data_IF_099504793022
#
_entry.id   IF_099504793022
#
_cell.length_a   1.000
_cell.length_b   1.000
_cell.length_c   1.000
_cell.angle_alpha   90.00
_cell.angle_beta   90.00
_cell.angle_gamma   90.00
#
_symmetry.space_group_name_H-M   'P 1'
#
loop_
_entity.id
_entity.type
_entity.pdbx_description
1 polymer ?
#
# COMPACT_ATOMS: atom_id res chain seq x y z
N UNK A 1 24.60 -9.33 -0.68
CA UNK A 1 24.50 -7.92 0.11
C UNK A 1 23.72 -7.04 -0.03
N UNK A 2 23.75 -6.18 -1.21
CA UNK A 2 22.35 -5.55 -1.68
C UNK A 2 21.66 -6.21 -1.27
N UNK A 3 21.15 -7.22 -1.64
CA UNK A 3 20.08 -8.12 -1.34
C UNK A 3 19.51 -7.99 -0.07
N UNK A 4 20.14 -8.33 1.10
CA UNK A 4 20.29 -8.42 2.27
C UNK A 4 19.33 -7.34 2.90
N UNK A 5 20.48 -6.23 2.62
CA UNK A 5 19.55 -4.78 2.91
C UNK A 5 18.46 -4.31 2.36
N UNK A 6 18.22 -4.57 1.63
CA UNK A 6 16.64 -4.65 0.37
C UNK A 6 15.85 -5.20 1.52
N UNK A 7 16.16 -6.18 1.69
CA UNK A 7 14.72 -7.15 2.47
C UNK A 7 14.85 -6.57 3.87
N UNK A 8 15.93 -6.32 4.42
CA UNK A 8 15.87 -5.50 5.96
C UNK A 8 14.97 -4.43 5.57
N UNK A 9 15.08 -3.75 4.71
CA UNK A 9 14.21 -2.64 4.76
C UNK A 9 13.03 -2.62 4.47
N UNK A 10 12.67 -3.33 3.86
CA UNK A 10 11.46 -4.02 3.32
C UNK A 10 10.22 -4.26 4.30
N UNK A 11 11.05 -5.41 4.73
CA UNK A 11 10.32 -6.07 6.62
C UNK A 11 10.39 -4.93 7.22
N UNK A 12 11.22 -3.84 7.45
CA UNK A 12 11.17 -3.24 8.41
C UNK A 12 10.08 -2.07 8.20
N UNK A 13 9.85 -1.82 6.97
CA UNK A 13 9.11 -1.07 6.87
C UNK A 13 7.60 -0.65 7.79
N UNK A 14 7.33 0.69 8.34
CA UNK A 14 5.98 0.67 9.45
C UNK A 14 5.06 0.45 8.54
N UNK A 15 4.85 0.55 7.31
CA UNK A 15 3.62 1.17 6.35
C UNK A 15 3.39 -0.15 5.76
N UNK A 16 1.73 -0.35 5.43
CA UNK A 16 2.15 -1.80 4.42
C UNK A 16 2.13 -1.59 3.33
N UNK A 17 2.95 -2.06 2.78
CA UNK A 17 3.73 -2.23 1.00
C UNK A 17 3.39 -3.48 0.59
N UNK A 18 2.70 -2.66 -0.64
CA UNK A 18 2.68 -3.80 -1.58
C UNK A 18 3.28 -3.62 -3.17
N UNK A 19 3.77 -4.82 -3.64
CA UNK A 19 4.56 -5.10 -4.76
C UNK A 19 3.20 -5.33 -5.72
N UNK A 20 2.92 -4.32 -6.93
CA UNK A 20 1.85 -4.51 -7.74
C UNK A 20 2.92 -5.03 -9.29
N UNK A 21 2.16 -6.14 -9.52
CA UNK A 21 2.74 -6.09 -11.04
C UNK A 21 2.30 -5.82 -12.23
N UNK A 22 2.74 -5.89 -13.49
CA UNK A 22 2.16 -5.30 -14.76
C UNK A 22 0.64 -6.08 -15.19
N UNK A 23 0.31 -7.18 -14.66
CA UNK A 23 -1.41 -7.26 -14.42
C UNK A 23 -1.77 -7.16 -13.54
N UNK A 24 -1.63 -6.25 -12.17
CA UNK A 24 -2.09 -5.97 -11.16
C UNK A 24 -2.19 -6.96 -10.50
N UNK A 25 -1.27 -7.61 -10.17
CA UNK A 25 -1.44 -8.94 -8.81
C UNK A 25 -0.19 -8.42 -8.09
N UNK A 26 -0.37 -9.09 -6.91
CA UNK A 26 0.32 -8.89 -5.90
C UNK A 26 1.50 -10.03 -6.20
N UNK A 27 2.80 -9.10 -6.71
CA UNK A 27 4.13 -9.38 -6.40
C UNK A 27 4.86 -9.69 -5.28
N UNK A 28 4.52 -8.82 -4.10
CA UNK A 28 5.61 -9.21 -2.89
C UNK A 28 4.44 -8.06 -1.93
N UNK A 29 4.78 -8.60 -0.56
CA UNK A 29 4.50 -7.60 0.31
C UNK A 29 5.03 -7.50 1.34
N UNK A 30 5.09 -6.56 2.09
CA UNK A 30 5.96 -6.42 3.60
C UNK A 30 5.01 -7.13 4.69
N UNK A 31 5.96 -7.35 5.66
CA UNK A 31 4.81 -7.95 7.34
C UNK A 31 3.41 -6.91 7.82
N UNK A 32 4.19 -5.98 7.26
CA UNK A 32 3.20 -4.41 7.65
C UNK A 32 2.03 -5.04 7.28
N UNK A 33 2.18 -5.39 5.26
CA UNK A 33 0.55 -5.48 4.72
C UNK A 33 0.07 -7.00 4.81
N UNK A 34 1.07 -7.82 5.17
CA UNK A 34 0.41 -9.01 5.76
C UNK A 34 -0.44 -8.47 6.97
N UNK A 35 -0.53 -7.97 8.02
CA UNK A 35 -0.80 -7.44 8.95
C UNK A 35 -2.27 -6.62 8.67
N UNK A 36 -2.06 -6.27 7.75
CA UNK A 36 -3.14 -5.07 7.28
C UNK A 36 -4.36 -5.93 6.40
N UNK A 37 -4.11 -7.10 5.33
CA UNK A 37 -4.83 -7.63 4.57
C UNK A 37 -5.02 -9.36 5.24
N UNK A 38 -4.43 -9.22 6.76
CA UNK A 38 -4.99 -10.14 7.61
C UNK A 38 -4.85 -11.81 6.73
N UNK A 39 -3.83 -11.39 5.99
CA UNK A 39 -3.41 -12.75 5.31
C UNK A 39 -1.26 -12.85 5.04
N UNK A 40 -1.13 -14.31 5.20
CA UNK A 40 0.04 -14.23 4.70
C UNK A 40 0.91 -13.54 3.00
N UNK A 41 1.55 -13.55 2.93
CA UNK A 41 2.28 -13.39 1.69
C UNK A 41 2.68 -14.31 0.65
N UNK A 42 2.71 -15.67 1.38
CA UNK A 42 2.78 -16.81 0.43
C UNK A 42 1.57 -16.87 -0.01
N UNK A 43 0.54 -16.54 0.63
CA UNK A 43 -0.81 -16.78 0.05
C UNK A 43 -1.24 -15.70 -0.48
N UNK A 44 -0.98 -14.74 -0.55
CA UNK A 44 -1.46 -13.40 -1.33
C UNK A 44 -1.04 -12.98 -2.61
N UNK A 45 0.73 -13.35 -2.97
CA UNK A 45 1.29 -13.54 -4.31
C UNK A 45 0.66 -13.92 -5.19
N UNK A 46 0.55 -13.24 -6.27
CA UNK A 46 -0.30 -13.88 -7.74
C UNK A 46 -2.03 -13.74 -7.90
N UNK A 47 -2.15 -13.08 -6.38
CA UNK A 47 -3.91 -12.64 -6.51
C UNK A 47 -3.88 -11.17 -6.34
N UNK A 48 -4.93 -10.85 -7.50
CA UNK A 48 -5.73 -9.06 -7.94
C UNK A 48 -5.09 -9.14 -6.76
N UNK A 49 -5.00 -7.69 -6.77
CA UNK A 49 -4.67 -6.71 -5.86
C UNK A 49 -5.74 -6.64 -5.34
N UNK A 50 -6.96 -5.77 -6.54
CA UNK A 50 -7.80 -5.09 -6.41
C UNK A 50 -9.30 -6.01 -5.71
N UNK A 51 -8.87 -7.11 -5.82
CA UNK A 51 -9.73 -8.17 -5.20
C UNK A 51 -9.35 -8.19 -3.71
N UNK A 52 -8.27 -7.96 -3.49
CA UNK A 52 -7.73 -8.01 -1.74
C UNK A 52 -8.01 -6.73 -1.22
N UNK A 53 -7.59 -5.48 -2.01
CA UNK A 53 -7.87 -4.43 -1.50
C UNK A 53 -8.94 -3.53 -2.20
N UNK A 54 -10.25 -3.00 -1.66
CA UNK A 54 -10.92 -2.36 -2.45
C UNK A 54 -11.11 -1.35 -1.82
N UNK A 55 -10.87 -0.01 -2.96
CA UNK A 55 -10.38 1.53 -2.97
C UNK A 55 -11.88 1.63 -3.12
N UNK A 56 -12.21 2.92 -2.69
CA UNK A 56 -13.22 3.26 -2.83
C UNK A 56 -13.16 5.17 -3.82
N UNK A 57 -12.26 4.60 -4.75
CA UNK A 57 -12.13 5.99 -5.93
C UNK A 57 -11.97 5.16 -7.07
N UNK A 58 -12.38 6.01 -8.46
CA UNK A 58 -11.64 5.96 -9.40
C UNK A 58 -10.55 5.70 -9.89
N UNK A 59 -9.43 4.91 -9.43
CA UNK A 59 -8.05 4.69 -9.77
C UNK A 59 -7.57 4.33 -10.96
N UNK A 60 -8.10 3.92 -11.96
CA UNK A 60 -7.97 3.32 -13.51
C UNK A 60 -7.18 4.24 -14.10
N UNK A 61 -8.17 5.24 -14.54
CA UNK A 61 -7.15 6.31 -15.00
C UNK A 61 -5.69 7.10 -14.62
N UNK A 62 -6.22 6.87 -13.15
CA UNK A 62 -4.64 7.30 -12.40
C UNK A 62 -3.54 6.77 -12.39
N UNK A 63 -4.38 5.15 -12.35
CA UNK A 63 -2.79 4.56 -12.40
C UNK A 63 -2.26 3.97 -13.72
N UNK A 64 -3.09 4.46 -14.90
CA UNK A 64 -2.58 4.26 -16.33
C UNK A 64 -1.74 5.50 -16.45
N UNK A 65 -2.16 6.49 -16.19
CA UNK A 65 -1.47 8.06 -16.03
C UNK A 65 -0.05 7.74 -15.39
N UNK A 66 -0.11 7.54 -13.95
CA UNK A 66 0.94 7.18 -13.17
C UNK A 66 1.95 6.04 -14.16
N UNK A 67 1.65 5.55 -14.87
CA UNK A 67 2.54 4.24 -15.25
C UNK A 67 3.00 5.13 -16.99
N UNK A 68 2.17 5.69 -17.14
CA UNK A 68 2.77 5.96 -18.67
C UNK A 68 3.65 7.01 -18.37
N UNK A 69 3.55 8.28 -17.46
CA UNK A 69 4.53 9.29 -17.24
C UNK A 69 5.24 8.62 -16.30
N UNK A 70 5.60 7.73 -15.54
CA UNK A 70 6.46 7.84 -14.69
C UNK A 70 6.54 8.51 -13.21
N UNK A 71 5.00 8.60 -13.09
CA UNK A 71 4.81 9.76 -11.65
C UNK A 71 4.33 9.18 -10.36
N UNK A 72 4.22 9.51 -9.18
CA UNK A 72 3.63 8.81 -8.21
C UNK A 72 2.34 9.51 -8.20
N UNK A 73 1.33 8.66 -7.85
CA UNK A 73 0.25 8.45 -7.23
C UNK A 73 -0.55 8.97 -6.26
N UNK A 74 -1.10 10.17 -5.90
CA UNK A 74 -1.12 10.17 -3.93
C UNK A 74 -2.32 10.22 -3.91
N UNK A 75 -2.91 9.88 -3.29
CA UNK A 75 -4.98 9.45 -2.72
C UNK A 75 -5.04 9.52 -1.76
N UNK A 76 -5.65 10.85 -0.84
CA UNK A 76 -5.97 10.78 0.27
C UNK A 76 -7.35 10.67 0.78
N UNK A 77 -7.50 10.10 1.54
CA UNK A 77 -9.02 10.35 2.23
C UNK A 77 -9.64 9.63 1.37
N UNK A 78 -9.32 8.23 1.53
CA UNK A 78 -10.13 7.00 0.58
C UNK A 78 -10.44 6.22 1.45
N UNK A 79 -11.87 5.19 1.64
CA UNK A 79 -11.90 4.29 2.36
C UNK A 79 -11.54 3.16 1.79
N UNK A 80 -10.84 2.19 2.07
CA UNK A 80 -10.08 0.74 1.55
C UNK A 80 -10.20 0.07 2.79
N UNK A 81 -11.12 -1.10 1.81
CA UNK A 81 -11.84 -2.00 2.73
C UNK A 81 -10.77 -3.30 1.87
N UNK A 82 -10.84 -4.50 3.20
CA UNK A 82 -9.64 -5.79 2.78
C UNK A 82 -10.72 -7.10 3.17
N UNK A 83 -11.74 -6.84 3.52
CA UNK A 83 -12.73 -7.94 3.61
C UNK A 83 -13.46 -8.69 5.00
N UNK A 84 -12.40 -8.36 5.75
CA UNK A 84 -12.28 -8.94 7.03
C UNK A 84 -12.76 -7.67 8.54
N UNK A 85 -13.00 -6.44 8.25
CA UNK A 85 -13.02 -5.71 8.61
C UNK A 85 -14.01 -4.51 7.70
N UNK A 86 -14.17 -3.70 8.64
CA UNK A 86 -15.16 -2.21 8.05
C UNK A 86 -13.97 -1.66 7.08
N UNK A 87 -14.44 -0.73 6.46
CA UNK A 87 -13.43 0.00 5.73
C UNK A 87 -13.00 0.92 6.17
N UNK A 88 -11.53 1.43 6.00
CA UNK A 88 -10.81 2.24 6.70
C UNK A 88 -10.22 3.50 6.18
N UNK A 89 -10.21 4.34 6.46
CA UNK A 89 -10.10 5.66 6.00
C UNK A 89 -8.07 5.66 6.01
N UNK A 90 -7.98 5.46 4.63
CA UNK A 90 -6.45 5.84 3.92
C UNK A 90 -6.17 7.20 3.34
N UNK A 91 -4.82 6.82 3.35
CA UNK A 91 -3.78 7.51 2.35
C UNK A 91 -3.02 6.52 1.67
N UNK A 92 -3.27 6.75 0.07
CA UNK A 92 -2.58 6.07 -0.43
C UNK A 92 -0.99 6.32 -1.29
N UNK A 93 -0.41 5.50 -1.26
CA UNK A 93 1.01 6.87 -2.19
C UNK A 93 1.22 5.37 -3.59
N UNK A 94 1.05 5.45 -4.87
CA UNK A 94 1.05 4.50 -5.47
C UNK A 94 3.00 5.16 -6.86
N UNK A 95 3.57 4.15 -6.51
CA UNK A 95 4.61 4.97 -7.05
C UNK A 95 5.15 3.84 -8.88
N UNK A 96 5.50 3.94 -9.39
CA UNK A 96 6.11 3.18 -10.81
C UNK A 96 7.59 2.65 -10.11
N UNK A 97 7.70 1.78 -10.48
CA UNK A 97 9.45 1.07 -9.65
C UNK A 97 10.39 1.50 -11.09
N UNK A 98 11.19 1.91 -10.35
CA UNK A 98 12.40 2.40 -11.68
C UNK A 98 13.14 1.18 -11.63
N UNK A 99 13.54 0.65 -13.39
CA UNK A 99 14.33 -0.42 -13.44
C UNK A 99 13.59 -1.78 -13.93
N UNK A 100 12.07 -1.90 -13.33
CA UNK A 100 10.85 -2.96 -13.02
C UNK A 100 10.09 -2.58 -13.82
N UNK A 101 10.06 -2.90 -15.38
CA UNK A 101 8.89 -2.44 -15.83
C UNK A 101 7.64 -2.75 -15.38
N UNK A 102 6.53 -1.80 -15.79
CA UNK A 102 5.62 -1.22 -15.82
C UNK A 102 5.12 -2.20 -13.86
N UNK A 103 5.99 -2.43 -13.29
CA UNK A 103 5.82 -2.61 -11.95
C UNK A 103 5.35 -1.24 -11.08
N UNK A 104 4.73 -1.41 -9.72
CA UNK A 104 4.37 -0.36 -8.75
C UNK A 104 4.83 -0.61 -7.46
N UNK A 105 4.90 0.20 -7.08
CA UNK A 105 4.64 0.32 -5.52
C UNK A 105 3.80 0.82 -4.82
N UNK A 106 2.88 0.18 -3.82
CA UNK A 106 1.75 0.73 -3.68
C UNK A 106 2.20 0.71 -1.90
N UNK A 107 2.06 2.26 -1.23
CA UNK A 107 2.01 2.11 0.33
C UNK A 107 0.61 2.36 0.72
N UNK A 108 0.20 2.09 1.81
CA UNK A 108 -0.67 2.40 2.54
C UNK A 108 -0.98 2.71 3.94
N UNK A 109 -1.34 3.80 4.39
CA UNK A 109 -1.28 5.05 5.45
C UNK A 109 -2.50 4.94 6.33
N UNK A 110 -3.35 4.13 6.78
CA UNK A 110 -4.46 4.16 7.63
C UNK A 110 -4.61 5.46 8.49
N UNK A 111 -5.68 5.79 8.16
CA UNK A 111 -6.11 7.47 9.16
C UNK A 111 -6.07 7.31 10.37
N UNK A 112 -6.43 5.89 11.11
CA UNK A 112 -6.88 5.72 12.37
C UNK A 112 -5.41 5.79 13.07
N UNK A 113 -4.28 5.18 12.47
CA UNK A 113 -3.00 5.06 13.28
C UNK A 113 -2.26 6.73 12.95
N UNK A 114 -2.42 7.36 11.85
CA UNK A 114 -2.31 8.59 12.24
C UNK A 114 -3.11 9.74 12.76
N UNK A 115 -4.72 9.61 13.18
CA UNK A 115 -5.20 9.83 14.08
C UNK A 115 -5.21 9.41 15.40
N UNK A 116 -4.37 8.63 15.80
CA UNK A 116 -4.03 8.08 17.03
C UNK A 116 -2.66 9.05 17.52
N UNK A 117 -1.95 8.69 16.31
CA UNK A 117 -0.82 10.20 16.71
C UNK A 117 -1.13 11.08 16.97
N UNK A 118 -2.08 12.16 16.07
CA UNK A 118 -2.71 13.21 16.54
C UNK A 118 -3.07 13.47 17.71
N UNK A 119 -4.12 12.48 18.12
CA UNK A 119 -4.59 12.46 19.04
C UNK A 119 -4.05 12.63 20.31
N UNK A 120 -2.71 11.96 20.79
CA UNK A 120 -1.55 11.71 21.62
C UNK A 120 -1.61 12.97 22.07
N UNK A 121 -0.89 13.73 20.63
CA UNK A 121 0.02 14.41 20.48
C UNK A 121 -0.38 15.91 21.04
N UNK A 122 -2.01 16.25 20.73
CA UNK A 122 -2.78 17.08 21.25
C UNK A 122 -3.29 16.96 22.67
N UNK A 123 -3.60 15.78 23.16
CA UNK A 123 -3.73 15.80 24.41
C UNK A 123 -2.38 15.90 25.23
N UNK A 124 -1.58 15.91 24.81
CA UNK A 124 0.09 16.62 25.42
C UNK A 124 -0.23 18.08 25.10
N UNK A 125 -0.87 18.59 24.18
CA UNK A 125 -1.17 19.85 24.58
C UNK A 125 -1.70 20.71 25.08
N UNK A 126 -2.36 19.72 25.82
CA UNK A 126 -4.00 20.34 26.14
C UNK A 126 -3.91 20.63 27.89
#
# INVERSE_FOLDING_TARGET
MTDDTEAMIWSSLPVPAVLIDPDERIGDLNPAAEGFLNNSAKWLRGQPIWDRLAVDAPLEESLARAREHGTPLFVNDVDVGTGNRPPLQCALQIAPLQGVEAHMLLLVSPRELAGRLTKSHSVKSA
#
